data_IF_743546822002
#
_entry.id   IF_743546822002
#
_cell.length_a   1.000
_cell.length_b   1.000
_cell.length_c   1.000
_cell.angle_alpha   90.00
_cell.angle_beta   90.00
_cell.angle_gamma   90.00
#
_symmetry.space_group_name_H-M   'P 1'
#
loop_
_entity.id
_entity.type
_entity.pdbx_description
1 polymer ?
2 polymer ?
3 polymer ?
#
loop_
_entity_poly.entity_id
_entity_poly.type
_entity_poly.pdbx_seq_one_letter_code
_entity_poly.pdbx_strand_id
2 'polydeoxyribonucleotide' '(DA)(DC)(DG)(DT)(DA)(DG)(DA)(DA)(DG)(DA)(DG)(DT)(DC)(DT)(DA)(DG)(DA)(DC)(DT)(DG)(DA)' ?
3 'polydeoxyribonucleotide' '(DC)(DA)(DG)(DT)(DC)(DT)(DA)(DG)(DA)(DC)(DT)(DC)(DT)(DT)(DC)(DT)(DA)(DC)(DG)(DT)(DA)' ?
#
# COMPACT_ATOMS: atom_id res chain seq x y z
N UNK A 2 -22.90 13.78 14.67
CA UNK A 2 -22.80 13.82 16.13
C UNK A 2 -21.74 14.86 16.51
N UNK A 3 -22.10 16.14 16.30
CA UNK A 3 -21.35 17.36 16.64
C UNK A 3 -19.94 17.40 16.05
N UNK A 4 -19.57 16.43 15.20
CA UNK A 4 -18.20 16.23 14.74
C UNK A 4 -17.23 15.97 15.90
N UNK A 5 -17.71 15.30 16.94
CA UNK A 5 -16.84 14.54 17.83
C UNK A 5 -16.79 13.09 17.38
N UNK A 6 -17.30 12.80 16.18
CA UNK A 6 -16.92 11.58 15.50
C UNK A 6 -15.42 11.49 15.36
N UNK A 7 -14.77 12.63 15.08
CA UNK A 7 -13.34 12.65 14.85
C UNK A 7 -12.59 12.15 16.09
N UNK A 8 -12.94 12.67 17.27
CA UNK A 8 -12.27 12.24 18.49
C UNK A 8 -12.50 10.76 18.77
N UNK A 9 -13.73 10.29 18.57
CA UNK A 9 -14.04 8.89 18.86
C UNK A 9 -13.36 7.94 17.88
N UNK A 10 -13.23 8.33 16.62
CA UNK A 10 -12.39 7.58 15.69
C UNK A 10 -10.95 7.54 16.18
N UNK A 11 -10.35 8.72 16.39
CA UNK A 11 -8.93 8.78 16.71
C UNK A 11 -8.59 8.06 18.01
N UNK A 12 -9.55 7.89 18.92
CA UNK A 12 -9.27 7.12 20.13
C UNK A 12 -9.06 5.63 19.86
N UNK A 13 -9.40 5.14 18.68
CA UNK A 13 -9.18 3.76 18.30
C UNK A 13 -7.76 3.53 17.80
N UNK A 14 -6.82 4.44 18.10
CA UNK A 14 -5.51 4.45 17.48
C UNK A 14 -4.43 4.57 18.54
N UNK A 15 -4.80 5.16 19.68
CA UNK A 15 -3.82 5.63 20.67
C UNK A 15 -2.95 4.49 21.20
N UNK A 16 -3.48 3.26 21.21
CA UNK A 16 -2.73 2.12 21.72
C UNK A 16 -1.55 1.73 20.83
N UNK A 17 -1.51 2.22 19.59
CA UNK A 17 -0.58 1.77 18.57
C UNK A 17 0.59 2.73 18.42
N UNK A 18 1.74 2.19 18.03
CA UNK A 18 2.93 2.99 17.83
C UNK A 18 2.73 3.95 16.65
N UNK A 19 2.95 5.26 16.82
CA UNK A 19 2.63 6.24 15.79
C UNK A 19 3.71 6.43 14.72
N UNK A 20 4.20 5.32 14.16
CA UNK A 20 5.27 5.41 13.18
C UNK A 20 4.70 5.69 11.79
N UNK A 21 5.22 6.73 11.15
CA UNK A 21 4.90 7.10 9.77
C UNK A 21 6.15 6.85 8.93
N UNK A 22 5.95 6.20 7.78
CA UNK A 22 7.05 5.98 6.87
C UNK A 22 6.93 6.83 5.62
N UNK A 23 7.92 7.67 5.34
CA UNK A 23 7.92 8.58 4.21
C UNK A 23 9.05 8.23 3.25
N UNK A 24 8.76 8.31 1.94
CA UNK A 24 9.71 8.05 0.86
C UNK A 24 9.82 9.32 0.02
N UNK A 25 10.87 10.10 0.25
CA UNK A 25 11.02 11.41 -0.39
C UNK A 25 12.50 11.68 -0.59
N UNK A 26 12.94 11.71 -1.86
CA UNK A 26 14.34 12.04 -2.11
C UNK A 26 14.72 13.41 -1.58
N UNK A 27 13.99 14.49 -1.88
CA UNK A 27 14.45 15.83 -1.42
C UNK A 27 14.52 15.95 0.08
N UNK A 28 13.50 15.48 0.79
CA UNK A 28 13.49 15.57 2.25
C UNK A 28 14.58 14.72 2.87
N UNK A 29 14.82 13.54 2.30
CA UNK A 29 15.89 12.68 2.80
C UNK A 29 17.25 13.36 2.63
N UNK A 30 17.50 13.95 1.46
CA UNK A 30 18.81 14.56 1.24
C UNK A 30 19.00 15.77 2.14
N UNK A 31 17.95 16.57 2.34
CA UNK A 31 18.07 17.70 3.26
C UNK A 31 18.40 17.20 4.66
N UNK A 32 17.68 16.18 5.13
CA UNK A 32 17.92 15.70 6.49
C UNK A 32 19.30 15.07 6.63
N UNK A 33 19.79 14.40 5.57
CA UNK A 33 21.11 13.75 5.63
C UNK A 33 22.25 14.76 5.59
N UNK A 34 22.13 15.80 4.76
CA UNK A 34 23.13 16.87 4.79
C UNK A 34 23.15 17.56 6.14
N UNK A 35 21.98 17.85 6.70
CA UNK A 35 21.94 18.42 8.03
C UNK A 35 22.62 17.51 9.05
N UNK A 36 22.36 16.20 8.96
CA UNK A 36 22.89 15.26 9.94
C UNK A 36 24.39 15.13 9.82
N UNK A 37 24.93 15.25 8.61
CA UNK A 37 26.36 15.12 8.43
C UNK A 37 27.11 16.45 8.42
N UNK A 38 26.42 17.58 8.62
CA UNK A 38 27.12 18.85 8.72
C UNK A 38 26.86 19.63 10.00
N UNK A 39 25.80 19.33 10.76
CA UNK A 39 25.68 20.04 12.03
C UNK A 39 25.89 19.03 13.17
N UNK A 40 26.58 19.43 14.23
CA UNK A 40 26.83 18.50 15.34
C UNK A 40 25.55 18.19 16.09
N UNK A 41 25.43 16.93 16.51
CA UNK A 41 24.31 16.53 17.35
C UNK A 41 22.96 16.80 16.72
N UNK A 42 22.85 16.59 15.41
CA UNK A 42 21.57 16.74 14.73
C UNK A 42 20.71 15.53 14.99
N UNK A 43 19.40 15.76 15.12
CA UNK A 43 18.42 14.69 15.27
C UNK A 43 17.55 14.70 14.01
N UNK A 44 17.80 13.74 13.11
CA UNK A 44 17.09 13.71 11.84
C UNK A 44 15.60 13.48 12.02
N UNK A 45 15.24 12.49 12.83
CA UNK A 45 13.83 12.16 12.98
C UNK A 45 13.07 13.25 13.71
N UNK A 46 13.74 13.96 14.62
CA UNK A 46 13.14 15.12 15.28
C UNK A 46 12.74 16.18 14.26
N UNK A 47 13.68 16.57 13.39
CA UNK A 47 13.42 17.59 12.40
C UNK A 47 12.37 17.12 11.40
N UNK A 48 12.42 15.84 11.04
CA UNK A 48 11.38 15.28 10.19
C UNK A 48 10.02 15.41 10.84
N UNK A 49 9.93 15.08 12.14
CA UNK A 49 8.67 15.17 12.85
C UNK A 49 8.15 16.60 12.82
N UNK A 50 9.04 17.55 13.02
CA UNK A 50 8.62 18.95 13.04
C UNK A 50 8.12 19.40 11.67
N UNK A 51 8.84 19.04 10.61
CA UNK A 51 8.43 19.44 9.27
C UNK A 51 7.10 18.80 8.90
N UNK A 52 6.95 17.51 9.19
CA UNK A 52 5.71 16.81 8.90
C UNK A 52 4.53 17.39 9.68
N UNK A 53 4.72 17.67 10.98
CA UNK A 53 3.63 18.25 11.76
C UNK A 53 3.28 19.64 11.27
N UNK A 54 4.27 20.43 10.87
CA UNK A 54 4.01 21.76 10.33
C UNK A 54 3.16 21.68 9.06
N UNK A 55 3.62 20.89 8.08
CA UNK A 55 2.87 20.77 6.84
C UNK A 55 1.50 20.16 7.06
N UNK A 56 1.43 19.14 7.92
CA UNK A 56 0.17 18.46 8.17
C UNK A 56 -0.82 19.36 8.87
N UNK A 57 -0.36 20.20 9.79
CA UNK A 57 -1.24 21.21 10.37
C UNK A 57 -1.74 22.15 9.29
N UNK A 58 -0.87 22.56 8.37
CA UNK A 58 -1.29 23.53 7.35
C UNK A 58 -2.29 22.93 6.37
N UNK A 59 -2.16 21.64 6.05
CA UNK A 59 -3.06 21.05 5.07
C UNK A 59 -4.35 20.57 5.69
N UNK A 60 -4.31 20.20 6.98
CA UNK A 60 -5.45 19.68 7.73
C UNK A 60 -5.53 20.40 9.08
N UNK A 61 -5.98 21.64 9.10
CA UNK A 61 -5.98 22.41 10.36
C UNK A 61 -6.95 21.88 11.41
N UNK A 62 -8.20 21.59 11.03
CA UNK A 62 -9.18 21.10 12.01
C UNK A 62 -8.80 19.72 12.52
N UNK A 63 -8.51 18.81 11.59
CA UNK A 63 -8.11 17.45 11.95
C UNK A 63 -6.91 17.48 12.88
N UNK A 64 -5.88 18.24 12.50
CA UNK A 64 -4.64 18.25 13.28
C UNK A 64 -4.87 18.90 14.64
N UNK A 65 -5.74 19.90 14.75
CA UNK A 65 -5.98 20.51 16.05
C UNK A 65 -6.63 19.51 17.00
N UNK A 66 -7.63 18.78 16.52
CA UNK A 66 -8.27 17.77 17.38
C UNK A 66 -7.28 16.67 17.72
N UNK A 67 -6.43 16.30 16.75
CA UNK A 67 -5.41 15.28 17.01
C UNK A 67 -4.39 15.75 18.04
N UNK A 68 -3.97 17.01 17.96
CA UNK A 68 -3.02 17.53 18.94
C UNK A 68 -3.64 17.56 20.32
N UNK A 69 -4.91 17.98 20.41
CA UNK A 69 -5.64 17.89 21.67
C UNK A 69 -5.57 16.47 22.22
N UNK A 70 -6.01 15.49 21.44
CA UNK A 70 -6.10 14.13 21.95
C UNK A 70 -4.72 13.54 22.22
N UNK A 71 -3.67 14.07 21.59
CA UNK A 71 -2.32 13.58 21.87
C UNK A 71 -1.80 14.12 23.19
N UNK A 72 -1.86 15.45 23.39
CA UNK A 72 -1.39 16.02 24.66
C UNK A 72 -2.24 15.54 25.83
N UNK A 73 -3.56 15.42 25.63
CA UNK A 73 -4.43 15.01 26.73
C UNK A 73 -4.23 13.54 27.09
N UNK A 74 -4.24 12.66 26.08
CA UNK A 74 -4.14 11.23 26.38
C UNK A 74 -2.75 10.81 26.86
N UNK A 75 -1.72 11.61 26.58
CA UNK A 75 -0.36 11.32 27.02
C UNK A 75 0.14 12.51 27.83
N UNK A 76 -0.29 12.57 29.09
CA UNK A 76 0.25 13.50 30.07
C UNK A 76 0.72 12.79 31.33
N UNK A 77 0.36 11.53 31.53
CA UNK A 77 0.75 10.74 32.69
C UNK A 77 1.52 9.48 32.27
N UNK B 3 29.88 25.51 0.35
CA UNK B 3 28.65 26.23 0.69
C UNK B 3 28.25 27.14 -0.48
N UNK B 4 29.24 27.51 -1.29
CA UNK B 4 28.98 28.30 -2.49
C UNK B 4 28.72 27.32 -3.65
N UNK B 5 27.55 26.67 -3.55
CA UNK B 5 27.04 25.63 -4.44
C UNK B 5 27.78 24.31 -4.29
N UNK B 6 28.58 24.15 -3.23
CA UNK B 6 29.23 22.87 -2.92
C UNK B 6 28.26 21.88 -2.29
N UNK B 7 27.23 22.40 -1.60
CA UNK B 7 26.19 21.62 -0.93
C UNK B 7 25.76 20.48 -1.85
N UNK B 8 25.55 20.82 -3.13
CA UNK B 8 25.15 19.87 -4.15
C UNK B 8 25.93 18.56 -4.04
N UNK B 9 27.26 18.62 -4.19
CA UNK B 9 28.02 17.38 -4.20
C UNK B 9 28.02 16.68 -2.85
N UNK B 10 27.79 17.41 -1.76
CA UNK B 10 27.66 16.76 -0.46
C UNK B 10 26.46 15.81 -0.46
N UNK B 11 25.33 16.27 -0.99
CA UNK B 11 24.13 15.43 -1.03
C UNK B 11 24.18 14.34 -2.09
N UNK B 12 25.02 14.48 -3.13
CA UNK B 12 25.12 13.41 -4.11
C UNK B 12 25.59 12.09 -3.51
N UNK B 13 26.27 12.14 -2.37
CA UNK B 13 26.75 10.93 -1.71
C UNK B 13 25.59 10.10 -1.15
N UNK B 14 24.37 10.66 -1.10
CA UNK B 14 23.28 10.07 -0.33
C UNK B 14 22.20 9.53 -1.26
N UNK B 15 22.25 9.87 -2.56
CA UNK B 15 21.12 9.61 -3.47
C UNK B 15 21.11 8.18 -3.99
N UNK B 16 22.15 7.40 -3.70
CA UNK B 16 22.23 6.02 -4.14
C UNK B 16 21.69 5.03 -3.11
N UNK B 17 20.88 5.50 -2.16
CA UNK B 17 20.30 4.67 -1.13
C UNK B 17 18.83 5.06 -0.93
N UNK B 18 18.07 4.17 -0.28
CA UNK B 18 16.62 4.35 -0.15
C UNK B 18 16.31 5.58 0.69
N UNK B 19 15.43 6.51 0.21
CA UNK B 19 15.17 7.76 0.92
C UNK B 19 14.09 7.65 2.00
N UNK B 20 14.26 6.69 2.90
CA UNK B 20 13.26 6.38 3.91
C UNK B 20 13.46 7.23 5.16
N UNK B 21 12.41 7.95 5.56
CA UNK B 21 12.38 8.79 6.74
C UNK B 21 11.35 8.23 7.72
N UNK B 22 11.77 8.00 8.97
CA UNK B 22 10.88 7.42 9.93
C UNK B 22 10.47 8.34 11.05
N UNK B 23 9.27 8.88 10.97
CA UNK B 23 8.73 9.85 11.91
C UNK B 23 7.97 9.11 13.02
N UNK B 24 7.97 9.69 14.22
CA UNK B 24 7.23 9.20 15.37
C UNK B 24 6.40 10.38 15.88
N UNK B 25 5.12 10.47 15.57
CA UNK B 25 4.32 11.51 16.20
C UNK B 25 2.89 11.05 16.33
N UNK B 26 2.35 11.16 17.54
CA UNK B 26 0.95 10.81 17.75
C UNK B 26 0.01 11.67 16.93
N UNK B 27 0.09 13.01 16.96
CA UNK B 27 -0.93 13.81 16.24
C UNK B 27 -0.97 13.58 14.74
N UNK B 28 0.18 13.47 14.09
CA UNK B 28 0.18 13.24 12.65
C UNK B 28 -0.27 11.82 12.32
N UNK B 29 0.12 10.85 13.15
CA UNK B 29 -0.35 9.49 12.94
C UNK B 29 -1.87 9.42 13.05
N UNK B 30 -2.43 10.07 14.08
CA UNK B 30 -3.88 10.09 14.24
C UNK B 30 -4.58 10.81 13.09
N UNK B 31 -4.05 11.93 12.63
CA UNK B 31 -4.64 12.60 11.47
C UNK B 31 -4.65 11.68 10.26
N UNK B 32 -3.48 11.13 9.91
CA UNK B 32 -3.38 10.30 8.71
C UNK B 32 -4.23 9.05 8.84
N UNK B 33 -4.21 8.41 10.00
CA UNK B 33 -4.94 7.16 10.18
C UNK B 33 -6.44 7.40 10.16
N UNK B 34 -6.90 8.49 10.81
CA UNK B 34 -8.31 8.83 10.76
C UNK B 34 -8.76 8.99 9.32
N UNK B 35 -8.01 9.75 8.52
CA UNK B 35 -8.39 9.92 7.12
C UNK B 35 -8.36 8.59 6.37
N UNK B 36 -7.37 7.74 6.65
CA UNK B 36 -7.31 6.42 6.03
C UNK B 36 -8.59 5.63 6.30
N UNK B 37 -9.14 5.74 7.50
CA UNK B 37 -10.35 4.99 7.83
C UNK B 37 -11.65 5.71 7.48
N UNK B 38 -11.61 6.96 7.02
CA UNK B 38 -12.85 7.63 6.68
C UNK B 38 -13.00 8.00 5.22
N UNK B 39 -11.92 8.22 4.47
CA UNK B 39 -12.02 8.55 3.07
C UNK B 39 -11.40 7.42 2.24
N UNK B 40 -12.17 6.78 1.35
CA UNK B 40 -11.63 5.65 0.60
C UNK B 40 -10.56 6.09 -0.38
N UNK B 41 -9.63 5.19 -0.65
CA UNK B 41 -8.52 5.48 -1.53
C UNK B 41 -7.44 6.34 -0.93
N UNK B 42 -7.47 6.61 0.38
CA UNK B 42 -6.53 7.54 1.00
C UNK B 42 -5.15 6.90 1.12
N UNK B 43 -4.14 7.55 0.57
CA UNK B 43 -2.76 7.10 0.68
C UNK B 43 -2.09 7.92 1.76
N UNK B 44 -1.82 7.28 2.90
CA UNK B 44 -1.27 8.00 4.04
C UNK B 44 0.15 8.47 3.79
N UNK B 45 1.01 7.59 3.28
CA UNK B 45 2.43 7.95 3.22
C UNK B 45 2.74 8.94 2.11
N UNK B 46 1.95 8.96 1.04
CA UNK B 46 2.10 10.00 0.03
C UNK B 46 1.70 11.37 0.56
N UNK B 47 0.57 11.45 1.27
CA UNK B 47 0.18 12.74 1.84
C UNK B 47 1.12 13.13 2.99
N UNK B 48 1.71 12.16 3.67
CA UNK B 48 2.76 12.45 4.64
C UNK B 48 4.01 12.99 3.94
N UNK B 49 4.33 12.45 2.77
CA UNK B 49 5.39 13.01 1.96
C UNK B 49 5.07 14.45 1.60
N UNK B 50 3.84 14.71 1.17
CA UNK B 50 3.43 16.06 0.82
C UNK B 50 3.59 17.00 2.00
N UNK B 51 3.08 16.59 3.16
CA UNK B 51 3.17 17.38 4.39
C UNK B 51 4.61 17.67 4.75
N UNK B 52 5.42 16.62 4.82
CA UNK B 52 6.78 16.74 5.30
C UNK B 52 7.59 17.61 4.34
N UNK B 53 7.43 17.42 3.04
CA UNK B 53 8.13 18.28 2.09
C UNK B 53 7.69 19.72 2.22
N UNK B 54 6.39 19.95 2.41
CA UNK B 54 5.91 21.33 2.51
C UNK B 54 6.47 22.04 3.74
N UNK B 55 6.49 21.37 4.89
CA UNK B 55 7.04 21.99 6.08
C UNK B 55 8.54 22.17 5.98
N UNK B 56 9.24 21.15 5.49
CA UNK B 56 10.68 21.17 5.49
C UNK B 56 11.21 22.19 4.49
N UNK B 57 10.51 22.37 3.36
CA UNK B 57 10.79 23.41 2.38
C UNK B 57 10.59 24.80 2.94
N UNK B 58 9.98 24.89 4.12
CA UNK B 58 9.74 26.16 4.80
C UNK B 58 10.71 26.39 5.94
N UNK B 59 11.24 25.33 6.55
CA UNK B 59 12.26 25.49 7.57
C UNK B 59 13.67 25.66 7.00
N UNK B 60 14.00 25.01 5.88
CA UNK B 60 15.31 25.14 5.23
C UNK B 60 15.11 25.42 3.73
N UNK B 61 14.73 26.64 3.37
CA UNK B 61 14.38 26.90 1.95
C UNK B 61 15.52 26.66 0.96
N UNK B 62 16.72 27.16 1.24
CA UNK B 62 17.85 26.97 0.33
C UNK B 62 18.20 25.50 0.14
N UNK B 63 18.33 24.78 1.25
CA UNK B 63 18.70 23.37 1.18
C UNK B 63 17.65 22.56 0.44
N UNK B 64 16.37 22.82 0.72
CA UNK B 64 15.31 22.10 0.03
C UNK B 64 15.33 22.40 -1.47
N UNK B 65 15.55 23.66 -1.84
CA UNK B 65 15.63 23.99 -3.25
C UNK B 65 16.74 23.18 -3.93
N UNK B 66 17.92 23.11 -3.29
CA UNK B 66 19.04 22.40 -3.90
C UNK B 66 18.72 20.90 -4.01
N UNK B 67 18.15 20.34 -2.94
CA UNK B 67 17.79 18.92 -2.94
C UNK B 67 16.74 18.62 -4.00
N UNK B 68 15.74 19.49 -4.13
CA UNK B 68 14.69 19.31 -5.13
C UNK B 68 15.28 19.35 -6.54
N UNK B 69 16.22 20.28 -6.78
CA UNK B 69 16.89 20.34 -8.08
C UNK B 69 17.57 19.00 -8.38
N UNK B 70 18.33 18.48 -7.42
CA UNK B 70 19.06 17.23 -7.64
C UNK B 70 18.10 16.07 -7.86
N UNK B 71 16.98 16.06 -7.13
CA UNK B 71 16.03 14.96 -7.26
C UNK B 71 15.31 15.00 -8.61
N UNK B 72 14.92 16.20 -9.06
CA UNK B 72 14.21 16.32 -10.34
C UNK B 72 15.13 15.99 -11.51
N UNK B 73 16.35 16.52 -11.50
CA UNK B 73 17.30 16.18 -12.55
C UNK B 73 17.78 14.73 -12.48
N UNK B 74 17.24 13.96 -11.52
CA UNK B 74 17.59 12.55 -11.37
C UNK B 74 16.77 11.63 -12.27
N UNK B 75 15.71 12.14 -12.92
CA UNK B 75 14.88 11.26 -13.74
C UNK B 75 15.66 10.73 -14.94
N UNK B 76 15.63 9.41 -15.10
CA UNK B 76 16.40 8.72 -16.13
C UNK B 76 15.58 7.58 -16.76
N UNK C 2 -30.07 7.58 -10.13
CA UNK C 2 -29.35 6.30 -10.08
C UNK C 2 -30.00 5.34 -9.08
N UNK C 3 -30.12 4.08 -9.49
CA UNK C 3 -31.05 3.13 -8.88
C UNK C 3 -30.36 1.78 -8.64
N UNK C 4 -29.19 1.86 -8.00
CA UNK C 4 -28.20 0.80 -7.77
C UNK C 4 -27.47 0.42 -9.05
N UNK C 5 -27.75 1.11 -10.14
CA UNK C 5 -26.88 1.28 -11.30
C UNK C 5 -25.75 2.26 -11.03
N UNK C 6 -25.61 2.66 -9.76
CA UNK C 6 -24.47 3.43 -9.30
C UNK C 6 -23.17 2.65 -9.50
N UNK C 7 -23.20 1.36 -9.18
CA UNK C 7 -22.01 0.53 -9.27
C UNK C 7 -21.46 0.53 -10.69
N UNK C 8 -22.34 0.46 -11.69
CA UNK C 8 -21.88 0.42 -13.07
C UNK C 8 -21.24 1.74 -13.46
N UNK C 9 -21.79 2.86 -12.96
CA UNK C 9 -21.20 4.17 -13.24
C UNK C 9 -19.82 4.32 -12.61
N UNK C 10 -19.63 3.76 -11.41
CA UNK C 10 -18.31 3.80 -10.78
C UNK C 10 -17.32 2.92 -11.54
N UNK C 11 -17.79 1.76 -11.99
CA UNK C 11 -16.91 0.81 -12.67
C UNK C 11 -16.49 1.32 -14.04
N UNK C 12 -17.38 1.99 -14.76
CA UNK C 12 -17.05 2.46 -16.10
C UNK C 12 -16.04 3.60 -16.09
N UNK C 13 -15.73 4.16 -14.91
CA UNK C 13 -14.63 5.09 -14.74
C UNK C 13 -13.27 4.41 -14.71
N UNK C 14 -13.22 3.07 -14.67
CA UNK C 14 -11.98 2.34 -14.47
C UNK C 14 -11.58 1.56 -15.71
N UNK C 15 -12.53 1.34 -16.63
CA UNK C 15 -12.41 0.35 -17.71
C UNK C 15 -11.23 0.66 -18.62
N UNK C 16 -10.85 1.94 -18.73
CA UNK C 16 -9.74 2.32 -19.59
C UNK C 16 -8.40 1.80 -19.08
N UNK C 17 -8.29 1.50 -17.79
CA UNK C 17 -7.02 1.12 -17.19
C UNK C 17 -6.59 -0.29 -17.58
N UNK C 18 -5.29 -0.54 -17.42
CA UNK C 18 -4.70 -1.87 -17.45
C UNK C 18 -5.23 -2.67 -16.27
N UNK C 19 -6.09 -3.65 -16.48
CA UNK C 19 -6.64 -4.41 -15.34
C UNK C 19 -5.66 -5.41 -14.76
N UNK C 20 -4.63 -4.92 -14.07
CA UNK C 20 -3.64 -5.80 -13.45
C UNK C 20 -3.93 -5.97 -11.97
N UNK C 21 -3.61 -7.16 -11.46
CA UNK C 21 -3.75 -7.51 -10.05
C UNK C 21 -2.52 -8.30 -9.63
N UNK C 22 -1.81 -7.81 -8.60
CA UNK C 22 -0.61 -8.47 -8.15
C UNK C 22 -0.80 -9.13 -6.79
N UNK C 23 -0.79 -10.44 -6.77
CA UNK C 23 -1.08 -11.20 -5.57
C UNK C 23 0.21 -11.75 -4.99
N UNK C 24 0.30 -11.80 -3.66
CA UNK C 24 1.46 -12.32 -2.94
C UNK C 24 0.98 -13.37 -1.96
N UNK C 25 1.25 -14.64 -2.24
CA UNK C 25 0.86 -15.70 -1.31
C UNK C 25 1.68 -16.95 -1.59
N UNK C 26 2.34 -17.48 -0.55
CA UNK C 26 3.08 -18.73 -0.66
C UNK C 26 2.22 -19.91 -1.09
N UNK C 27 1.08 -20.21 -0.45
CA UNK C 27 0.34 -21.43 -0.86
C UNK C 27 -0.03 -21.43 -2.33
N UNK C 28 -0.64 -20.36 -2.83
CA UNK C 28 -1.10 -20.33 -4.20
C UNK C 28 0.06 -20.26 -5.19
N UNK C 29 1.15 -19.57 -4.82
CA UNK C 29 2.33 -19.58 -5.68
C UNK C 29 2.90 -20.98 -5.81
N UNK C 30 3.06 -21.68 -4.69
CA UNK C 30 3.59 -23.04 -4.74
C UNK C 30 2.71 -23.94 -5.59
N UNK C 31 1.39 -23.82 -5.41
CA UNK C 31 0.47 -24.68 -6.17
C UNK C 31 0.59 -24.39 -7.67
N UNK C 32 0.53 -23.11 -8.05
CA UNK C 32 0.61 -22.79 -9.47
C UNK C 32 1.96 -23.20 -10.05
N UNK C 33 3.03 -23.14 -9.26
CA UNK C 33 4.34 -23.54 -9.78
C UNK C 33 4.43 -25.06 -9.95
N UNK C 34 3.95 -25.82 -8.97
CA UNK C 34 3.95 -27.27 -9.12
C UNK C 34 3.20 -27.66 -10.38
N UNK C 35 2.01 -27.08 -10.57
CA UNK C 35 1.24 -27.38 -11.77
C UNK C 35 2.00 -26.98 -13.04
N UNK C 36 2.68 -25.82 -13.01
CA UNK C 36 3.41 -25.38 -14.18
C UNK C 36 4.49 -26.38 -14.57
N UNK C 37 5.24 -26.87 -13.59
CA UNK C 37 6.35 -27.75 -13.92
C UNK C 37 5.92 -29.19 -14.18
N UNK C 38 4.80 -29.63 -13.62
CA UNK C 38 4.36 -31.01 -13.76
C UNK C 38 3.18 -31.17 -14.71
N UNK C 39 2.87 -30.15 -15.52
CA UNK C 39 1.82 -30.23 -16.52
C UNK C 39 2.32 -29.76 -17.87
N UNK C 40 2.20 -30.57 -18.93
CA UNK C 40 2.66 -30.16 -20.27
C UNK C 40 1.79 -29.04 -20.81
N UNK C 41 2.42 -27.89 -21.05
CA UNK C 41 1.72 -26.71 -21.52
C UNK C 41 0.75 -26.12 -20.52
N UNK C 42 1.14 -26.03 -19.25
CA UNK C 42 0.26 -25.44 -18.25
C UNK C 42 0.22 -23.93 -18.40
N UNK C 43 -1.01 -23.39 -18.44
CA UNK C 43 -1.21 -21.98 -18.70
C UNK C 43 -0.72 -21.10 -17.54
N UNK C 44 -1.13 -21.44 -16.31
CA UNK C 44 -0.72 -20.85 -15.02
C UNK C 44 -1.18 -19.43 -14.72
N UNK C 45 -1.17 -18.56 -15.72
CA UNK C 45 -1.71 -17.23 -15.46
C UNK C 45 -3.16 -17.19 -15.86
N UNK C 46 -3.50 -17.91 -16.93
CA UNK C 46 -4.88 -18.29 -17.21
C UNK C 46 -5.49 -18.94 -15.97
N UNK C 47 -4.77 -19.88 -15.35
CA UNK C 47 -5.34 -20.60 -14.22
C UNK C 47 -5.46 -19.70 -13.00
N UNK C 48 -4.46 -18.84 -12.76
CA UNK C 48 -4.57 -17.89 -11.66
C UNK C 48 -5.76 -16.96 -11.86
N UNK C 49 -5.96 -16.48 -13.10
CA UNK C 49 -7.11 -15.64 -13.40
C UNK C 49 -8.41 -16.39 -13.20
N UNK C 50 -8.46 -17.66 -13.60
CA UNK C 50 -9.68 -18.44 -13.44
C UNK C 50 -10.03 -18.58 -11.96
N UNK C 51 -9.04 -18.94 -11.15
CA UNK C 51 -9.29 -19.10 -9.71
C UNK C 51 -9.66 -17.78 -9.07
N UNK C 52 -8.99 -16.68 -9.45
CA UNK C 52 -9.29 -15.38 -8.86
C UNK C 52 -10.71 -14.92 -9.21
N UNK C 53 -11.07 -15.00 -10.49
CA UNK C 53 -12.43 -14.62 -10.88
C UNK C 53 -13.47 -15.47 -10.17
N UNK C 54 -13.20 -16.78 -10.05
CA UNK C 54 -14.12 -17.66 -9.33
C UNK C 54 -14.27 -17.21 -7.88
N UNK C 55 -13.15 -17.00 -7.18
CA UNK C 55 -13.24 -16.63 -5.78
C UNK C 55 -13.93 -15.30 -5.57
N UNK C 56 -13.66 -14.33 -6.45
CA UNK C 56 -14.35 -13.05 -6.35
C UNK C 56 -15.84 -13.19 -6.58
N UNK C 57 -16.23 -14.05 -7.53
CA UNK C 57 -17.65 -14.28 -7.74
C UNK C 57 -18.30 -14.82 -6.47
N UNK C 58 -17.64 -15.75 -5.79
CA UNK C 58 -18.20 -16.31 -4.56
C UNK C 58 -18.24 -15.28 -3.43
N UNK C 59 -17.34 -14.30 -3.46
CA UNK C 59 -17.21 -13.36 -2.36
C UNK C 59 -17.98 -12.07 -2.59
N UNK C 60 -17.99 -11.55 -3.80
CA UNK C 60 -18.76 -10.35 -4.16
C UNK C 60 -19.60 -10.67 -5.37
N UNK C 61 -20.62 -11.52 -5.21
CA UNK C 61 -21.41 -11.95 -6.39
C UNK C 61 -22.11 -10.82 -7.14
N UNK C 62 -22.65 -9.84 -6.44
CA UNK C 62 -23.33 -8.73 -7.12
C UNK C 62 -22.33 -7.87 -7.89
N UNK C 63 -21.27 -7.45 -7.21
CA UNK C 63 -20.19 -6.73 -7.87
C UNK C 63 -19.69 -7.51 -9.07
N UNK C 64 -19.44 -8.81 -8.89
CA UNK C 64 -18.84 -9.58 -9.97
C UNK C 64 -19.78 -9.70 -11.16
N UNK C 65 -21.09 -9.85 -10.92
CA UNK C 65 -22.02 -9.90 -12.04
C UNK C 65 -21.99 -8.61 -12.83
N UNK C 66 -22.02 -7.46 -12.14
CA UNK C 66 -22.05 -6.20 -12.88
C UNK C 66 -20.75 -5.99 -13.65
N UNK C 67 -19.63 -6.36 -13.02
CA UNK C 67 -18.33 -6.22 -13.66
C UNK C 67 -18.20 -7.12 -14.87
N UNK C 68 -18.67 -8.37 -14.75
CA UNK C 68 -18.62 -9.30 -15.89
C UNK C 68 -19.54 -8.83 -17.00
N UNK C 69 -20.68 -8.22 -16.64
CA UNK C 69 -21.58 -7.65 -17.63
C UNK C 69 -20.88 -6.56 -18.42
N UNK C 70 -20.26 -5.61 -17.73
CA UNK C 70 -19.58 -4.51 -18.42
C UNK C 70 -18.34 -5.02 -19.16
N UNK C 71 -17.72 -6.11 -18.67
CA UNK C 71 -16.56 -6.68 -19.35
C UNK C 71 -16.93 -7.32 -20.68
N UNK C 72 -17.97 -8.16 -20.69
CA UNK C 72 -18.47 -8.68 -21.96
C UNK C 72 -18.94 -7.55 -22.86
N UNK C 73 -19.59 -6.54 -22.27
CA UNK C 73 -20.11 -5.43 -23.05
C UNK C 73 -19.02 -4.64 -23.77
N UNK C 74 -17.82 -4.55 -23.18
CA UNK C 74 -16.79 -3.63 -23.67
C UNK C 74 -16.63 -3.70 -25.19
N UNK C 75 -16.24 -4.87 -25.71
CA UNK C 75 -15.94 -5.05 -27.13
C UNK C 75 -17.17 -5.49 -27.94
N UNK C 76 -17.84 -6.55 -27.49
CA UNK C 76 -18.99 -7.09 -28.18
C UNK C 76 -20.28 -6.50 -27.60
N UNK D 3 2.01 -37.91 -6.19
CA UNK D 3 1.45 -37.98 -4.85
C UNK D 3 2.50 -38.38 -3.83
N UNK D 4 2.02 -38.96 -2.72
CA UNK D 4 2.88 -39.55 -1.70
C UNK D 4 3.88 -38.54 -1.13
N UNK D 5 3.55 -37.25 -1.17
CA UNK D 5 4.43 -36.18 -0.69
C UNK D 5 5.76 -36.15 -1.43
N UNK D 6 5.80 -36.70 -2.64
CA UNK D 6 6.78 -36.29 -3.63
C UNK D 6 6.55 -34.85 -4.04
N UNK D 7 5.28 -34.48 -4.23
CA UNK D 7 4.92 -33.12 -4.59
C UNK D 7 5.38 -32.15 -3.52
N UNK D 8 5.48 -32.62 -2.27
CA UNK D 8 6.00 -31.78 -1.20
C UNK D 8 7.40 -31.26 -1.55
N UNK D 9 8.32 -32.16 -1.91
CA UNK D 9 9.67 -31.73 -2.26
C UNK D 9 9.75 -31.13 -3.66
N UNK D 10 8.73 -31.35 -4.50
CA UNK D 10 8.69 -30.63 -5.77
C UNK D 10 8.30 -29.17 -5.56
N UNK D 11 7.51 -28.89 -4.51
CA UNK D 11 7.14 -27.51 -4.20
C UNK D 11 8.18 -26.81 -3.32
N UNK D 12 8.92 -27.56 -2.50
CA UNK D 12 9.99 -26.93 -1.72
C UNK D 12 11.09 -26.32 -2.58
N UNK D 13 11.15 -26.68 -3.87
CA UNK D 13 12.13 -26.05 -4.77
C UNK D 13 11.84 -24.56 -4.97
N UNK D 14 10.58 -24.17 -4.86
CA UNK D 14 10.09 -22.89 -5.33
C UNK D 14 9.94 -21.88 -4.18
N UNK D 15 9.98 -22.37 -2.94
CA UNK D 15 9.69 -21.56 -1.76
C UNK D 15 10.80 -20.58 -1.40
N UNK D 16 11.86 -20.51 -2.21
CA UNK D 16 12.94 -19.56 -1.98
C UNK D 16 12.73 -18.25 -2.74
N UNK D 17 11.60 -18.07 -3.41
CA UNK D 17 11.37 -16.93 -4.28
C UNK D 17 10.06 -16.25 -3.93
N UNK D 18 9.89 -15.03 -4.46
CA UNK D 18 8.73 -14.20 -4.15
C UNK D 18 7.46 -14.86 -4.66
N UNK D 19 6.37 -14.89 -3.87
CA UNK D 19 5.15 -15.53 -4.38
C UNK D 19 4.30 -14.61 -5.24
N UNK D 20 4.89 -13.89 -6.20
CA UNK D 20 4.12 -12.94 -6.99
C UNK D 20 3.34 -13.69 -8.07
N UNK D 21 2.05 -13.37 -8.23
CA UNK D 21 1.20 -13.99 -9.24
C UNK D 21 0.46 -12.89 -10.00
N UNK D 22 0.76 -12.72 -11.28
CA UNK D 22 0.25 -11.56 -12.00
C UNK D 22 -0.96 -11.85 -12.86
N UNK D 23 -2.14 -11.46 -12.38
CA UNK D 23 -3.41 -11.74 -13.03
C UNK D 23 -3.89 -10.52 -13.80
N UNK D 24 -4.52 -10.75 -14.95
CA UNK D 24 -5.10 -9.70 -15.79
C UNK D 24 -6.55 -10.11 -16.02
N UNK D 25 -7.48 -9.35 -15.44
CA UNK D 25 -8.88 -9.78 -15.38
C UNK D 25 -9.78 -8.57 -15.23
N UNK D 26 -10.46 -8.18 -16.31
CA UNK D 26 -11.33 -7.01 -16.26
C UNK D 26 -12.38 -7.09 -15.15
N UNK D 27 -13.14 -8.18 -14.99
CA UNK D 27 -14.11 -8.21 -13.88
C UNK D 27 -13.47 -8.17 -12.50
N UNK D 28 -12.43 -8.97 -12.26
CA UNK D 28 -11.78 -8.96 -10.95
C UNK D 28 -11.20 -7.59 -10.65
N UNK D 29 -10.52 -7.01 -11.63
CA UNK D 29 -9.93 -5.69 -11.44
C UNK D 29 -10.99 -4.66 -11.14
N UNK D 30 -12.11 -4.71 -11.87
CA UNK D 30 -13.17 -3.72 -11.67
C UNK D 30 -13.77 -3.84 -10.27
N UNK D 31 -14.02 -5.06 -9.80
CA UNK D 31 -14.56 -5.23 -8.46
C UNK D 31 -13.58 -4.71 -7.41
N UNK D 32 -12.30 -5.07 -7.55
CA UNK D 32 -11.31 -4.64 -6.58
C UNK D 32 -11.17 -3.12 -6.56
N UNK D 33 -11.17 -2.49 -7.74
CA UNK D 33 -11.06 -1.04 -7.81
C UNK D 33 -12.31 -0.36 -7.26
N UNK D 34 -13.48 -0.90 -7.57
CA UNK D 34 -14.72 -0.31 -7.06
C UNK D 34 -14.73 -0.33 -5.55
N UNK D 35 -14.36 -1.46 -4.96
CA UNK D 35 -14.28 -1.50 -3.50
C UNK D 35 -13.22 -0.52 -2.98
N UNK D 36 -12.07 -0.44 -3.65
CA UNK D 36 -11.02 0.49 -3.24
C UNK D 36 -11.51 1.95 -3.23
N UNK D 37 -12.45 2.30 -4.10
CA UNK D 37 -12.94 3.68 -4.15
C UNK D 37 -14.24 3.93 -3.38
N UNK D 38 -14.85 2.93 -2.78
CA UNK D 38 -16.11 3.14 -2.10
C UNK D 38 -16.10 2.75 -0.63
N UNK D 39 -15.28 1.79 -0.22
CA UNK D 39 -15.13 1.42 1.18
C UNK D 39 -13.76 1.88 1.65
N UNK D 40 -13.66 2.67 2.71
CA UNK D 40 -12.35 3.14 3.17
C UNK D 40 -11.53 2.01 3.75
N UNK D 41 -10.22 2.11 3.53
CA UNK D 41 -9.30 1.12 4.07
C UNK D 41 -9.28 -0.20 3.34
N UNK D 42 -9.81 -0.26 2.12
CA UNK D 42 -9.88 -1.51 1.36
C UNK D 42 -8.51 -1.87 0.80
N UNK D 43 -7.98 -3.00 1.24
CA UNK D 43 -6.72 -3.51 0.71
C UNK D 43 -7.07 -4.38 -0.48
N UNK D 44 -6.79 -3.89 -1.68
CA UNK D 44 -7.18 -4.62 -2.88
C UNK D 44 -6.48 -5.98 -2.96
N UNK D 45 -5.15 -5.99 -2.86
CA UNK D 45 -4.40 -7.20 -3.18
C UNK D 45 -4.48 -8.26 -2.09
N UNK D 46 -4.76 -7.90 -0.83
CA UNK D 46 -4.92 -8.99 0.12
C UNK D 46 -6.28 -9.68 -0.05
N UNK D 47 -7.34 -8.94 -0.40
CA UNK D 47 -8.58 -9.65 -0.73
C UNK D 47 -8.45 -10.40 -2.04
N UNK D 48 -7.65 -9.88 -2.99
CA UNK D 48 -7.37 -10.67 -4.19
C UNK D 48 -6.68 -11.97 -3.81
N UNK D 49 -5.73 -11.90 -2.87
CA UNK D 49 -5.06 -13.10 -2.36
C UNK D 49 -6.07 -14.06 -1.74
N UNK D 50 -6.99 -13.53 -0.95
CA UNK D 50 -8.01 -14.35 -0.32
C UNK D 50 -8.90 -15.01 -1.35
N UNK D 51 -9.24 -14.29 -2.42
CA UNK D 51 -10.09 -14.84 -3.48
C UNK D 51 -9.37 -15.91 -4.28
N UNK D 52 -8.11 -15.67 -4.63
CA UNK D 52 -7.33 -16.67 -5.36
C UNK D 52 -7.08 -17.91 -4.52
N UNK D 53 -6.81 -17.74 -3.22
CA UNK D 53 -6.66 -18.90 -2.35
C UNK D 53 -7.98 -19.66 -2.18
N UNK D 54 -9.10 -18.93 -2.13
CA UNK D 54 -10.41 -19.60 -2.12
C UNK D 54 -10.65 -20.37 -3.41
N UNK D 55 -10.25 -19.79 -4.54
CA UNK D 55 -10.47 -20.44 -5.83
C UNK D 55 -9.64 -21.71 -6.00
N UNK D 56 -8.32 -21.62 -5.73
CA UNK D 56 -7.49 -22.82 -5.74
C UNK D 56 -8.00 -23.87 -4.75
N UNK D 57 -8.31 -23.48 -3.53
CA UNK D 57 -8.74 -24.48 -2.55
C UNK D 57 -9.96 -25.27 -3.01
N UNK D 58 -10.60 -24.87 -4.10
CA UNK D 58 -11.70 -25.64 -4.67
C UNK D 58 -11.36 -26.32 -5.98
N UNK D 59 -10.24 -25.97 -6.61
CA UNK D 59 -9.78 -26.66 -7.82
C UNK D 59 -8.74 -27.72 -7.52
N UNK D 60 -7.80 -27.43 -6.63
CA UNK D 60 -6.72 -28.35 -6.27
C UNK D 60 -6.69 -28.49 -4.75
N UNK D 61 -7.72 -29.12 -4.17
CA UNK D 61 -7.82 -29.14 -2.70
C UNK D 61 -6.68 -29.89 -2.02
N UNK D 62 -6.30 -31.06 -2.55
CA UNK D 62 -5.11 -31.76 -2.05
C UNK D 62 -3.84 -30.92 -2.23
N UNK D 63 -3.63 -30.40 -3.44
CA UNK D 63 -2.43 -29.62 -3.71
C UNK D 63 -2.38 -28.42 -2.79
N UNK D 64 -3.50 -27.72 -2.66
CA UNK D 64 -3.54 -26.54 -1.81
C UNK D 64 -3.32 -26.89 -0.35
N UNK D 65 -3.90 -28.00 0.13
CA UNK D 65 -3.71 -28.40 1.51
C UNK D 65 -2.24 -28.61 1.82
N UNK D 66 -1.54 -29.30 0.90
CA UNK D 66 -0.13 -29.61 1.14
C UNK D 66 0.72 -28.33 1.07
N UNK D 67 0.44 -27.47 0.09
CA UNK D 67 1.14 -26.19 0.03
C UNK D 67 0.87 -25.35 1.26
N UNK D 68 -0.34 -25.43 1.81
CA UNK D 68 -0.70 -24.65 3.00
C UNK D 68 0.05 -25.14 4.22
N UNK D 69 0.15 -26.46 4.40
CA UNK D 69 0.96 -26.97 5.49
C UNK D 69 2.40 -26.49 5.37
N UNK D 70 2.94 -26.50 4.15
CA UNK D 70 4.33 -26.06 3.98
C UNK D 70 4.47 -24.57 4.27
N UNK D 71 3.53 -23.75 3.79
CA UNK D 71 3.62 -22.31 4.00
C UNK D 71 3.48 -21.96 5.48
N UNK D 72 2.54 -22.59 6.19
CA UNK D 72 2.42 -22.39 7.63
C UNK D 72 3.69 -22.77 8.35
N UNK D 73 4.21 -23.97 8.09
CA UNK D 73 5.37 -24.42 8.84
C UNK D 73 6.64 -23.66 8.42
N UNK D 74 6.58 -22.88 7.34
CA UNK D 74 7.75 -22.13 6.87
C UNK D 74 8.23 -21.09 7.88
N UNK D 75 7.33 -20.60 8.75
CA UNK D 75 7.65 -19.54 9.72
C UNK D 75 8.70 -19.94 10.77
N UNK D 76 9.20 -21.16 10.75
CA UNK D 76 9.97 -21.67 11.88
C UNK D 76 11.45 -21.81 11.55
#
# INVERSE_FOLDING_TARGET
MNEEEKIKNDMLKYIEKDPKIGVWSYPAFLVLQYLYHTVPGFKMSRTAKEALEKGLKEMYPTLFTIAEKIAKERFKEHHHHHH
MNEEEKIKNDMLKYIEKDPKIGVWSYPAFLVLQYLYHTVPGFKMSRTAKEALEKGLKEMYPTLFTIAEKIAKERFKEHHHHHH
MNEEEKIKNDMLKYIEKDPKIGVWSYPAFLVLQYLYHTVPGFKMSRTAKEALEKGLKEMYPTLFTIAEKIAKERFKEHHHHHH
MNEEEKIKNDMLKYIEKDPKIGVWSYPAFLVLQYLYHTVPGFKMSRTAKEALEKGLKEMYPTLFTIAEKIAKERFKEHHHHHH
#
